data_IF_388392102680
#
_entry.id   IF_388392102680
#
_cell.length_a   1.000
_cell.length_b   1.000
_cell.length_c   1.000
_cell.angle_alpha   90.00
_cell.angle_beta   90.00
_cell.angle_gamma   90.00
#
_symmetry.space_group_name_H-M   'P 1'
#
loop_
_entity.id
_entity.type
_entity.pdbx_description
1 polymer ?
#
# COMPACT_ATOMS: atom_id res chain seq x y z
N UNK A 1 24.46 7.68 6.31
CA UNK A 1 24.01 6.97 7.73
C UNK A 1 22.57 6.37 7.75
N UNK A 2 21.64 8.41 7.46
CA UNK A 2 20.43 8.09 7.93
C UNK A 2 19.16 6.57 6.91
N UNK A 3 19.66 6.21 5.57
CA UNK A 3 18.84 5.76 5.16
C UNK A 3 19.76 4.68 5.39
N UNK A 4 20.36 4.16 5.90
CA UNK A 4 20.13 2.51 6.89
C UNK A 4 19.06 2.46 8.01
N UNK A 5 19.33 3.48 8.93
CA UNK A 5 18.20 3.71 9.66
C UNK A 5 16.53 3.16 9.14
N UNK A 6 16.35 3.91 8.47
CA UNK A 6 15.01 3.91 7.42
C UNK A 6 15.09 2.40 7.11
N UNK A 7 15.80 1.93 6.80
CA UNK A 7 15.77 0.83 6.11
C UNK A 7 15.67 -0.17 7.41
N UNK A 8 16.53 0.05 8.22
CA UNK A 8 15.84 -0.96 9.42
C UNK A 8 14.47 -1.25 9.94
N UNK A 9 13.77 -0.25 9.87
CA UNK A 9 12.59 0.13 10.61
C UNK A 9 11.65 0.11 9.42
N UNK A 10 12.24 -0.10 8.30
CA UNK A 10 11.31 -0.64 7.09
C UNK A 10 10.38 -2.17 7.90
N UNK A 11 9.20 -2.35 7.67
CA UNK A 11 8.63 -3.62 7.40
C UNK A 11 9.51 -4.87 6.48
N UNK A 12 9.90 -4.44 5.36
CA UNK A 12 11.27 -5.88 4.90
C UNK A 12 12.26 -5.85 5.51
N UNK A 13 12.25 -4.71 6.20
CA UNK A 13 14.20 -4.76 6.91
C UNK A 13 13.97 -5.41 8.25
N UNK A 14 12.36 -5.74 8.78
CA UNK A 14 11.98 -6.01 10.33
C UNK A 14 12.97 -6.84 10.59
N UNK A 15 13.58 -6.68 11.47
CA UNK A 15 14.32 -8.03 12.38
C UNK A 15 15.73 -7.88 12.08
N UNK A 16 16.39 -7.54 11.11
CA UNK A 16 17.69 -7.70 10.68
C UNK A 16 18.01 -6.13 11.00
N UNK A 17 19.24 -6.69 11.27
CA UNK A 17 20.17 -5.46 12.44
C UNK A 17 21.07 -4.69 11.21
N UNK A 18 21.30 -3.26 11.10
CA UNK A 18 22.03 -2.34 10.30
C UNK A 18 23.36 -2.84 9.73
N UNK A 19 23.83 -3.50 10.34
CA UNK A 19 25.26 -4.34 10.16
C UNK A 19 25.28 -5.02 8.76
N UNK A 20 24.10 -5.84 9.01
CA UNK A 20 23.39 -7.03 8.13
C UNK A 20 22.93 -6.68 7.31
N UNK A 21 22.54 -5.24 7.09
CA UNK A 21 21.48 -4.81 6.05
C UNK A 21 22.78 -4.50 4.70
N UNK A 22 24.25 -3.54 4.94
CA UNK A 22 24.81 -2.97 4.46
C UNK A 22 25.56 -4.41 3.15
N UNK A 23 26.05 -5.72 4.01
CA UNK A 23 26.38 -6.72 3.03
C UNK A 23 25.00 -7.49 2.37
N UNK A 24 24.10 -7.39 2.74
CA UNK A 24 22.94 -7.81 2.46
C UNK A 24 22.58 -6.60 0.90
N UNK A 25 22.25 -5.74 1.10
CA UNK A 25 22.01 -5.12 -0.47
C UNK A 25 23.12 -5.08 -1.20
N UNK A 26 24.50 -5.42 -1.18
CA UNK A 26 25.33 -5.59 -2.50
C UNK A 26 24.82 -7.11 -2.55
N UNK A 27 24.51 -8.10 -1.96
CA UNK A 27 23.91 -9.39 -2.48
C UNK A 27 22.78 -9.29 -3.02
N UNK A 28 22.09 -8.51 -3.07
CA UNK A 28 20.94 -8.19 -4.00
C UNK A 28 20.77 -7.43 -4.94
N UNK A 29 21.96 -6.64 -5.12
CA UNK A 29 22.58 -5.91 -5.96
C UNK A 29 21.75 -4.85 -6.27
N UNK A 30 21.25 -4.03 -5.00
CA UNK A 30 20.44 -3.54 -4.27
C UNK A 30 21.11 -1.86 -4.95
N UNK A 31 20.42 -1.04 -5.83
CA UNK A 31 20.70 0.16 -6.53
C UNK A 31 19.74 1.35 -5.83
N UNK A 32 20.68 2.34 -5.71
CA UNK A 32 19.46 3.19 -4.78
C UNK A 32 19.55 4.65 -6.05
N UNK A 33 18.03 4.96 -6.12
CA UNK A 33 17.95 6.13 -7.30
C UNK A 33 17.37 7.20 -6.63
N UNK A 34 17.63 7.97 -6.77
CA UNK A 34 16.92 9.56 -6.60
C UNK A 34 16.16 10.25 -7.67
N UNK A 35 14.63 10.31 -7.32
CA UNK A 35 13.50 10.97 -7.91
C UNK A 35 13.51 12.40 -8.03
N UNK A 36 13.16 13.03 -8.67
CA UNK A 36 13.11 14.47 -8.38
C UNK A 36 11.35 14.74 -8.19
N UNK A 37 10.61 16.17 -7.63
CA UNK A 37 9.03 15.86 -8.09
C UNK A 37 8.79 15.64 -9.43
N UNK A 38 7.92 15.22 -9.62
CA UNK A 38 7.23 14.72 -10.91
C UNK A 38 7.53 13.69 -11.93
N UNK A 39 9.14 13.26 -11.48
CA UNK A 39 9.57 12.55 -12.01
C UNK A 39 8.96 11.08 -11.93
N UNK A 40 8.60 10.41 -13.45
CA UNK A 40 8.28 8.80 -13.43
C UNK A 40 9.52 8.15 -12.57
N UNK A 41 9.18 7.51 -11.73
CA UNK A 41 9.84 6.14 -11.13
C UNK A 41 9.95 4.80 -12.17
N UNK A 42 8.70 4.28 -12.53
CA UNK A 42 8.17 3.27 -13.17
C UNK A 42 7.11 3.95 -14.15
N UNK A 43 6.82 3.51 -15.57
CA UNK A 43 6.40 3.93 -16.74
C UNK A 43 5.06 2.63 -16.78
N UNK A 44 3.60 3.27 -17.07
CA UNK A 44 3.03 1.89 -17.58
C UNK A 44 3.22 1.14 -18.76
N UNK A 45 3.36 0.03 -19.07
CA UNK A 45 3.96 -0.72 -20.15
C UNK A 45 5.26 -0.89 -20.26
N UNK A 46 5.99 -0.34 -18.96
CA UNK A 46 7.64 -0.49 -18.35
C UNK A 46 7.70 -2.27 -18.17
N UNK A 47 8.73 -2.90 -18.21
CA UNK A 47 8.72 -4.63 -17.76
C UNK A 47 10.13 -4.04 -16.82
N UNK A 48 9.57 -4.32 -15.66
CA UNK A 48 10.63 -4.41 -14.34
C UNK A 48 10.88 -5.59 -14.03
N UNK A 49 12.23 -6.00 -13.21
CA UNK A 49 12.78 -6.68 -12.51
C UNK A 49 13.44 -6.87 -11.42
N UNK A 50 13.00 -5.20 -11.11
CA UNK A 50 13.34 -5.08 -9.56
C UNK A 50 12.20 -5.30 -8.52
N UNK A 51 11.75 -5.46 -7.35
CA UNK A 51 11.35 -4.88 -6.38
C UNK A 51 11.86 -3.59 -5.95
N UNK A 52 10.96 -2.34 -5.64
CA UNK A 52 11.55 -1.23 -5.31
C UNK A 52 11.20 -1.00 -3.36
N UNK A 53 11.89 -0.37 -3.19
CA UNK A 53 11.26 -0.07 -1.73
C UNK A 53 11.36 2.02 -1.90
N UNK A 54 10.58 2.48 -1.36
CA UNK A 54 10.77 3.90 -1.11
C UNK A 54 11.24 4.51 -0.04
N UNK A 55 12.46 4.57 0.11
CA UNK A 55 13.31 4.78 1.52
C UNK A 55 12.42 6.40 1.78
N UNK A 56 12.96 7.48 0.57
CA UNK A 56 12.07 9.27 1.70
C UNK A 56 11.41 9.72 0.33
N UNK A 57 10.85 10.34 0.71
CA UNK A 57 9.36 11.30 -0.25
C UNK A 57 8.03 10.37 0.01
N UNK A 58 7.70 10.91 -0.92
CA UNK A 58 5.96 10.36 -1.10
C UNK A 58 5.84 9.87 -2.70
N UNK A 59 5.14 8.99 -3.26
CA UNK A 59 5.09 8.50 -4.43
C UNK A 59 3.79 8.26 -4.83
N UNK A 60 3.37 8.16 -5.88
CA UNK A 60 1.50 7.85 -6.24
C UNK A 60 1.76 6.95 -7.58
N UNK A 61 0.79 5.53 -7.08
CA UNK A 61 0.91 4.90 -8.52
C UNK A 61 -0.42 5.58 -9.10
N UNK A 62 -0.66 5.90 -10.11
CA UNK A 62 -1.57 5.97 -11.11
C UNK A 62 -2.64 5.75 -12.33
N UNK A 63 -3.03 5.56 -12.60
CA UNK A 63 -3.67 5.11 -13.65
C UNK A 63 -4.54 6.46 -14.46
N UNK A 64 -3.80 6.43 -15.88
CA UNK A 64 -4.89 7.52 -17.11
C UNK A 64 -5.05 6.10 -18.08
N UNK A 65 -6.28 6.89 -18.34
CA UNK A 65 -7.22 6.36 -19.02
C UNK A 65 -7.14 6.96 -20.64
N UNK A 66 -7.57 6.25 -21.81
CA UNK A 66 -8.05 6.81 -22.85
C UNK A 66 -8.35 7.94 -23.26
N UNK A 67 -8.93 9.06 -22.54
CA UNK A 67 -9.16 10.01 -22.52
C UNK A 67 -8.13 10.91 -21.55
N UNK A 68 -7.11 10.33 -21.16
CA UNK A 68 -6.38 11.16 -20.33
C UNK A 68 -6.68 11.31 -18.71
N UNK A 69 -8.00 10.91 -18.31
CA UNK A 69 -8.28 10.80 -16.76
C UNK A 69 -7.36 10.32 -16.00
N UNK A 70 -6.89 10.85 -14.96
CA UNK A 70 -5.89 10.03 -14.36
C UNK A 70 -6.15 10.06 -12.65
N UNK A 71 -6.39 8.47 -12.25
CA UNK A 71 -6.71 7.94 -10.95
C UNK A 71 -5.90 7.69 -9.96
N UNK A 72 -5.47 7.81 -9.65
CA UNK A 72 -4.73 7.13 -8.28
C UNK A 72 -5.35 6.64 -7.50
N UNK A 73 -4.65 5.09 -7.81
CA UNK A 73 -4.47 4.00 -7.44
C UNK A 73 -4.26 3.39 -5.69
N UNK A 74 -2.60 4.01 -5.28
CA UNK A 74 -2.32 4.07 -4.12
C UNK A 74 -1.39 5.60 -3.71
N UNK A 75 -1.31 5.57 -2.25
CA UNK A 75 0.04 6.72 -2.30
C UNK A 75 0.89 6.01 -1.73
N UNK A 76 2.06 6.02 -1.79
CA UNK A 76 3.57 5.30 -1.71
C UNK A 76 3.99 6.56 -0.22
N UNK A 77 4.46 6.09 0.85
CA UNK A 77 5.17 6.53 2.00
C UNK A 77 6.57 6.11 2.13
N UNK A 78 7.56 6.28 2.69
CA UNK A 78 9.30 5.74 2.88
C UNK A 78 8.53 4.41 4.16
N UNK A 79 9.23 3.59 3.51
CA UNK A 79 8.97 1.84 4.02
C UNK A 79 8.17 1.17 3.48
N UNK A 80 7.55 1.57 2.15
CA UNK A 80 5.85 1.13 1.46
C UNK A 80 7.08 0.19 0.21
N UNK A 81 6.93 -0.71 -0.06
CA UNK A 81 7.22 -1.46 -1.19
C UNK A 81 6.63 -1.32 -2.19
N UNK A 82 7.09 -1.45 -3.94
CA UNK A 82 6.08 -1.18 -4.86
C UNK A 82 6.89 -2.11 -6.08
N UNK A 83 6.06 -2.22 -6.98
CA UNK A 83 6.24 -2.76 -8.07
C UNK A 83 6.46 -4.33 -8.01
N UNK A 84 6.92 -5.18 -6.58
CA UNK A 84 6.89 -6.29 -6.47
C UNK A 84 5.93 -7.21 -7.17
N UNK A 85 4.79 -7.10 -7.68
CA UNK A 85 3.80 -7.83 -8.62
C UNK A 85 4.24 -7.85 -9.76
N UNK A 86 4.84 -6.93 -10.44
CA UNK A 86 5.82 -6.99 -12.22
C UNK A 86 7.02 -7.37 -11.78
N UNK A 87 7.57 -7.52 -10.98
CA UNK A 87 8.92 -7.91 -10.42
C UNK A 87 9.62 -8.92 -11.27
N UNK A 88 8.31 -10.17 -10.99
CA UNK A 88 8.41 -11.41 -10.74
C UNK A 88 8.47 -11.85 -12.56
N UNK A 89 9.55 -12.54 -13.26
CA UNK A 89 9.72 -13.32 -14.62
C UNK A 89 8.25 -13.41 -14.91
N UNK A 90 7.82 -13.31 -16.29
CA UNK A 90 6.58 -13.98 -16.65
C UNK A 90 5.73 -12.73 -16.00
N UNK A 91 5.12 -11.92 -15.04
CA UNK A 91 4.69 -11.19 -14.79
C UNK A 91 4.04 -10.28 -15.18
N UNK A 92 4.60 -9.96 -16.36
CA UNK A 92 3.80 -9.27 -17.59
C UNK A 92 4.43 -7.68 -17.21
N UNK A 93 4.03 -6.92 -18.31
CA UNK A 93 4.65 -5.11 -17.53
C UNK A 93 3.66 -4.86 -16.83
N UNK A 94 4.33 -3.49 -16.36
CA UNK A 94 3.85 -2.09 -15.44
C UNK A 94 1.79 -1.81 -16.11
N UNK A 95 1.32 -2.15 -15.26
CA UNK A 95 -0.34 -2.08 -15.86
C UNK A 95 -0.80 -0.55 -15.00
N UNK A 96 0.29 0.47 -14.82
CA UNK A 96 0.01 1.89 -13.91
C UNK A 96 1.74 2.21 -13.39
N UNK A 97 1.54 3.92 -13.97
CA UNK A 97 3.25 5.05 -13.82
C UNK A 97 2.75 4.90 -12.29
N UNK A 98 3.93 4.80 -11.79
CA UNK A 98 4.55 5.44 -10.15
C UNK A 98 5.17 6.65 -10.25
N UNK A 99 5.17 7.95 -9.54
CA UNK A 99 5.20 9.05 -10.23
C UNK A 99 5.59 9.46 -8.57
N UNK A 100 6.99 10.34 -8.28
CA UNK A 100 7.53 10.63 -7.03
C UNK A 100 6.68 11.84 -7.09
N UNK A 101 6.15 12.58 -6.29
CA UNK A 101 4.95 13.48 -5.81
C UNK A 101 5.72 14.67 -5.12
N UNK A 102 7.05 14.39 -4.42
CA UNK A 102 8.25 14.97 -4.08
C UNK A 102 9.74 14.54 -4.25
N UNK A 103 10.53 15.10 -3.78
CA UNK A 103 11.82 14.05 -4.10
C UNK A 103 11.83 13.48 -3.53
N UNK A 104 12.16 12.04 -4.09
CA UNK A 104 12.54 10.68 -3.30
C UNK A 104 13.64 9.80 -3.94
N UNK A 105 13.82 9.15 -2.74
CA UNK A 105 14.86 8.15 -2.69
C UNK A 105 14.25 6.83 -2.91
N UNK A 106 14.36 5.84 -3.92
CA UNK A 106 13.93 4.47 -4.01
C UNK A 106 15.01 3.13 -4.00
N UNK A 107 15.06 2.95 -3.10
CA UNK A 107 16.49 1.13 -3.31
C UNK A 107 15.26 0.03 -4.08
N UNK A 108 15.76 -0.05 -5.28
CA UNK A 108 15.79 -1.18 -6.17
C UNK A 108 16.27 -2.73 -6.00
N UNK A 109 15.91 -3.28 -5.78
CA UNK A 109 16.64 -4.78 -5.48
C UNK A 109 16.39 -5.72 -6.92
N UNK A 110 16.73 -6.59 -7.01
CA UNK A 110 17.02 -7.85 -8.02
C UNK A 110 15.86 -8.75 -7.36
N UNK A 111 14.64 -8.76 -7.94
CA UNK A 111 13.85 -9.80 -7.24
C UNK A 111 13.75 -11.11 -7.72
N UNK A 112 15.39 -11.85 -8.51
CA UNK A 112 15.50 -13.12 -8.91
C UNK A 112 16.66 -13.29 -7.36
N UNK A 113 17.33 -12.69 -7.02
CA UNK A 113 18.30 -12.42 -5.77
C UNK A 113 17.35 -12.24 -4.18
N UNK A 114 16.60 -11.72 -4.46
CA UNK A 114 15.42 -11.80 -3.48
C UNK A 114 14.76 -12.83 -3.19
N UNK A 115 14.62 -13.49 -3.93
CA UNK A 115 14.08 -15.12 -4.34
C UNK A 115 14.93 -16.18 -4.25
N UNK A 116 16.13 -16.30 -4.61
CA UNK A 116 16.83 -16.94 -4.86
C UNK A 116 17.62 -17.05 -3.22
N UNK A 117 17.91 -18.77 -2.83
CA UNK A 117 19.34 -18.84 -1.91
C UNK A 117 20.59 -18.29 -1.82
N UNK A 118 20.61 -17.80 -1.24
CA UNK A 118 22.33 -17.30 -0.68
C UNK A 118 23.41 -18.51 -0.62
N UNK A 119 24.03 -18.35 -1.57
CA UNK A 119 25.24 -19.47 -1.71
C UNK A 119 25.52 -19.60 -0.06
N UNK A 120 25.80 -18.75 0.54
CA UNK A 120 26.12 -18.62 1.74
C UNK A 120 25.28 -18.36 3.01
N UNK A 121 24.19 -19.58 2.85
CA UNK A 121 23.35 -19.64 4.06
C UNK A 121 22.99 -18.51 4.86
N UNK A 122 22.79 -17.17 4.39
CA UNK A 122 22.55 -16.12 5.01
C UNK A 122 21.74 -16.29 6.23
N UNK A 123 21.08 -15.99 7.32
CA UNK A 123 19.82 -16.10 8.20
C UNK A 123 19.02 -15.00 8.41
N UNK A 124 19.75 -13.99 7.59
CA UNK A 124 19.13 -12.34 7.42
C UNK A 124 18.39 -12.75 5.80
N UNK A 125 18.68 -13.64 5.07
CA UNK A 125 18.42 -13.73 3.94
C UNK A 125 16.75 -14.31 3.62
N UNK A 126 16.74 -15.56 4.69
CA UNK A 126 15.78 -16.00 4.72
C UNK A 126 14.48 -15.13 5.51
N UNK A 127 15.11 -14.42 6.56
CA UNK A 127 14.27 -13.18 7.00
C UNK A 127 13.15 -12.04 6.04
N UNK A 128 14.45 -11.66 5.51
CA UNK A 128 13.92 -10.68 4.15
C UNK A 128 12.94 -11.80 3.57
N UNK A 129 12.95 -12.73 3.19
CA UNK A 129 12.36 -13.42 2.05
C UNK A 129 11.16 -13.46 3.31
N UNK A 130 11.00 -14.10 4.15
CA UNK A 130 9.79 -14.26 4.79
C UNK A 130 9.04 -12.37 5.47
N UNK A 131 9.95 -11.71 5.68
CA UNK A 131 9.13 -10.83 5.65
C UNK A 131 8.43 -10.34 4.42
N UNK A 132 8.87 -10.27 3.05
CA UNK A 132 8.81 -10.19 2.00
C UNK A 132 7.35 -10.95 1.80
N UNK A 133 7.23 -12.31 2.30
CA UNK A 133 6.42 -13.01 2.33
C UNK A 133 4.70 -12.14 3.31
N UNK A 134 5.14 -12.30 4.29
CA UNK A 134 4.09 -11.45 5.36
C UNK A 134 3.56 -9.73 4.52
N UNK A 135 4.22 -9.12 3.71
CA UNK A 135 3.77 -7.84 3.49
C UNK A 135 2.97 -8.37 2.25
N UNK A 136 3.41 -9.25 1.20
CA UNK A 136 2.19 -9.79 0.20
C UNK A 136 1.07 -10.39 1.16
N UNK A 137 0.99 -11.25 1.91
CA UNK A 137 -0.29 -11.60 2.58
C UNK A 137 -0.98 -10.69 3.23
N UNK A 138 -0.54 -9.59 3.56
CA UNK A 138 -0.83 -8.49 4.12
C UNK A 138 -1.93 -7.67 3.16
N UNK A 139 -1.01 -7.31 2.62
CA UNK A 139 -1.40 -6.43 1.20
C UNK A 139 -2.44 -7.52 0.31
N UNK A 140 -2.50 -8.93 -0.15
CA UNK A 140 -3.72 -9.72 -0.17
C UNK A 140 -4.89 -9.62 0.06
N UNK A 141 -4.80 -9.33 1.73
CA UNK A 141 -5.82 -9.53 2.83
C UNK A 141 -6.24 -8.10 2.40
N UNK A 142 -5.60 -7.05 2.46
CA UNK A 142 -6.34 -5.73 2.04
C UNK A 142 -7.40 -5.76 0.91
N UNK A 143 -6.51 -6.34 -0.04
CA UNK A 143 -7.00 -5.97 -1.78
C UNK A 143 -8.57 -7.26 -1.54
N UNK A 144 -8.66 -8.54 -0.89
CA UNK A 144 -9.62 -9.01 -0.29
C UNK A 144 -11.03 -8.16 0.00
N UNK A 145 -10.57 -7.67 1.25
CA UNK A 145 -11.18 -6.28 1.89
C UNK A 145 -11.66 -5.91 0.70
N UNK A 146 -11.14 -5.73 0.37
CA UNK A 146 -11.49 -3.87 -0.53
C UNK A 146 -12.59 -5.14 -1.62
N UNK A 147 -12.75 -5.32 -2.31
CA UNK A 147 -13.44 -6.78 -3.05
C UNK A 147 -14.48 -6.78 -2.50
N UNK A 148 -14.58 -7.55 -0.74
CA UNK A 148 -16.02 -7.76 -0.12
C UNK A 148 -16.53 -6.26 -0.10
N UNK A 149 -16.11 -5.24 0.14
CA UNK A 149 -17.00 -4.00 0.19
C UNK A 149 -17.32 -3.69 -1.34
N UNK A 150 -16.85 -3.86 -2.69
CA UNK A 150 -16.96 -3.61 -3.94
C UNK A 150 -18.46 -4.05 -4.03
N UNK A 151 -18.36 -5.80 -3.54
CA UNK A 151 -18.89 -6.42 -4.57
C UNK A 151 -20.66 -6.00 -3.74
N UNK A 152 -20.61 -5.37 -2.42
CA UNK A 152 -22.07 -5.23 -2.35
C UNK A 152 -22.91 -3.97 -3.31
N UNK A 153 -23.84 -3.81 -3.37
CA UNK A 153 -24.67 -3.55 -4.17
C UNK A 153 -25.06 -2.30 -4.19
N UNK A 154 -24.96 -1.59 -3.13
CA UNK A 154 -25.99 -0.16 -2.23
C UNK A 154 -24.61 0.32 -1.78
N UNK A 155 -24.37 1.50 -1.96
CA UNK A 155 -23.71 2.27 -0.54
C UNK A 155 -24.08 2.49 0.78
N UNK A 156 -25.40 1.61 1.29
CA UNK A 156 -25.97 1.46 2.53
C UNK A 156 -25.18 0.15 3.04
N UNK A 157 -25.29 -0.96 1.61
CA UNK A 157 -24.78 -2.15 2.34
C UNK A 157 -23.06 -1.88 2.48
N UNK A 158 -22.39 -1.21 1.58
CA UNK A 158 -20.84 -0.97 1.56
C UNK A 158 -20.74 -0.26 2.69
N UNK A 159 -21.22 0.88 3.49
CA UNK A 159 -20.94 1.10 5.01
C UNK A 159 -21.21 0.24 6.01
N UNK A 160 -22.03 -0.36 5.69
CA UNK A 160 -22.62 -1.00 6.96
C UNK A 160 -21.33 -2.54 7.21
N UNK A 161 -20.89 -2.89 5.66
CA UNK A 161 -20.14 -3.49 6.34
C UNK A 161 -18.58 -3.74 6.33
N UNK A 162 -18.63 -2.27 5.88
CA UNK A 162 -17.17 -1.57 6.12
C UNK A 162 -17.23 -1.18 7.80
N UNK A 163 -18.59 -0.37 8.70
CA UNK A 163 -18.09 0.00 9.52
C UNK A 163 -18.09 -1.10 10.94
N UNK A 164 -19.06 -2.16 10.57
CA UNK A 164 -19.33 -3.46 11.32
C UNK A 164 -17.85 -4.23 11.46
N UNK A 165 -16.82 -4.53 10.86
CA UNK A 165 -15.62 -4.96 10.28
C UNK A 165 -14.72 -3.06 11.25
N UNK A 166 -15.03 -2.51 11.41
CA UNK A 166 -14.21 -1.32 11.75
C UNK A 166 -14.95 -1.12 13.65
N UNK A 167 -16.10 -1.85 13.83
CA UNK A 167 -16.85 -2.11 15.29
C UNK A 167 -16.13 -3.47 15.93
N UNK A 168 -15.72 -4.38 15.30
CA UNK A 168 -15.35 -6.06 15.46
C UNK A 168 -13.68 -5.52 15.18
N UNK A 169 -13.09 -5.03 14.65
CA UNK A 169 -11.76 -4.57 15.09
C UNK A 169 -11.02 -3.60 16.13
N UNK A 170 -11.95 -3.04 16.94
CA UNK A 170 -11.84 -1.59 17.92
C UNK A 170 -12.34 -2.88 19.25
N UNK A 171 -13.09 -3.88 19.32
CA UNK A 171 -13.50 -4.47 19.89
C UNK A 171 -14.51 -3.77 20.57
N UNK A 172 -15.35 -3.04 19.78
CA UNK A 172 -16.13 -1.66 20.92
C UNK A 172 -17.43 -1.63 19.32
N UNK A 173 -18.53 -1.15 19.79
CA UNK A 173 -19.57 -0.67 18.87
C UNK A 173 -18.88 1.12 18.73
N UNK A 174 -18.32 1.87 19.18
CA UNK A 174 -17.72 3.30 19.59
C UNK A 174 -16.22 2.98 19.17
N UNK A 175 -15.91 3.51 17.80
CA UNK A 175 -14.59 3.70 17.30
C UNK A 175 -14.23 4.89 16.19
N UNK A 176 -13.35 5.29 16.13
CA UNK A 176 -12.68 6.05 14.96
C UNK A 176 -11.95 5.54 13.95
N UNK A 177 -12.16 5.86 12.46
CA UNK A 177 -11.66 5.43 11.37
C UNK A 177 -11.00 6.63 11.18
N UNK A 178 -9.69 5.82 9.94
CA UNK A 178 -8.47 6.82 9.53
C UNK A 178 -8.99 7.30 8.53
N UNK A 179 -10.17 7.83 7.90
CA UNK A 179 -10.56 8.32 6.87
C UNK A 179 -11.28 9.71 7.10
N UNK A 180 -11.41 11.13 6.45
CA UNK A 180 -12.27 11.58 6.87
C UNK A 180 -13.07 11.22 5.68
N UNK A 181 -14.26 12.08 5.23
CA UNK A 181 -15.70 11.74 4.20
C UNK A 181 -15.23 11.92 2.95
N UNK A 182 -14.26 12.66 2.47
CA UNK A 182 -14.14 12.37 0.84
C UNK A 182 -12.67 10.90 0.73
N UNK A 183 -12.14 10.76 1.87
CA UNK A 183 -11.00 9.52 2.08
C UNK A 183 -12.20 8.00 1.86
N UNK A 184 -13.01 8.12 2.86
CA UNK A 184 -14.10 6.84 2.91
C UNK A 184 -14.87 6.70 2.15
N UNK A 185 -14.99 8.12 0.99
CA UNK A 185 -15.94 8.00 -0.23
C UNK A 185 -15.04 6.95 -0.98
N UNK A 186 -13.53 7.66 -1.68
CA UNK A 186 -13.26 6.99 -2.10
C UNK A 186 -12.80 5.63 -2.03
N UNK A 187 -12.61 5.47 -0.71
CA UNK A 187 -12.27 3.87 -0.11
C UNK A 187 -13.43 2.95 -0.84
N UNK A 188 -14.63 3.26 -0.44
CA UNK A 188 -15.63 2.64 -0.78
C UNK A 188 -16.22 2.96 -2.36
N UNK A 189 -15.51 3.58 -3.00
CA UNK A 189 -15.35 3.57 -4.32
C UNK A 189 -17.46 4.10 -4.72
N UNK A 190 -17.93 5.03 -3.61
CA UNK A 190 -18.57 5.72 -3.88
C UNK A 190 -18.79 7.17 -4.01
N UNK A 191 -19.67 7.83 -4.71
CA UNK A 191 -19.89 9.19 -4.63
C UNK A 191 -19.86 10.10 -3.40
N UNK A 192 -19.20 11.13 -2.37
CA UNK A 192 -19.19 11.28 -1.34
C UNK A 192 -21.05 12.07 -1.21
N UNK A 193 -21.31 12.76 -1.86
CA UNK A 193 -22.49 13.35 -1.45
C UNK A 193 -23.45 12.30 -1.15
N UNK A 194 -23.60 11.00 -2.17
CA UNK A 194 -24.32 9.80 -1.92
C UNK A 194 -23.94 8.92 -0.47
N UNK A 195 -22.72 8.92 -0.58
CA UNK A 195 -22.77 8.34 1.20
C UNK A 195 -22.91 9.54 2.15
N UNK A 196 -22.72 10.46 2.02
CA UNK A 196 -22.83 11.69 3.02
C UNK A 196 -24.77 11.43 3.31
N UNK A 197 -25.74 11.51 2.27
CA UNK A 197 -26.85 11.59 2.30
C UNK A 197 -27.35 9.87 3.12
N UNK A 198 -26.64 8.68 2.67
CA UNK A 198 -26.87 7.39 3.41
C UNK A 198 -26.62 7.36 4.57
N UNK A 199 -25.57 7.94 5.01
CA UNK A 199 -24.93 8.47 6.97
C UNK A 199 -26.33 9.28 7.42
N UNK A 200 -26.48 9.82 6.98
CA UNK A 200 -27.72 10.98 7.50
C UNK A 200 -28.72 9.96 7.59
N UNK A 201 -29.39 9.11 6.87
CA UNK A 201 -30.77 8.38 6.90
C UNK A 201 -30.35 7.29 7.53
N UNK A 202 -28.90 6.60 7.97
CA UNK A 202 -28.59 5.30 8.67
C UNK A 202 -28.70 6.18 10.19
N UNK A 203 -28.61 7.42 10.41
CA UNK A 203 -28.28 8.21 11.88
C UNK A 203 -29.92 8.36 11.87
N UNK A 204 -30.35 8.82 11.08
CA UNK A 204 -32.41 8.74 11.25
C UNK A 204 -32.88 7.96 11.81
N UNK A 205 -32.51 6.73 11.12
CA UNK A 205 -32.99 5.37 11.81
C UNK A 205 -33.03 4.82 13.18
N UNK A 206 -31.73 5.43 13.67
CA UNK A 206 -31.20 5.20 14.82
C UNK A 206 -30.06 4.01 14.80
N UNK A 207 -29.34 3.76 13.57
CA UNK A 207 -29.14 2.53 13.23
C UNK A 207 -27.23 2.86 14.06
N UNK A 208 -26.88 4.13 13.77
CA UNK A 208 -25.79 4.71 14.22
C UNK A 208 -25.56 6.14 14.54
N UNK A 209 -24.18 6.68 15.44
CA UNK A 209 -24.52 8.06 15.35
C UNK A 209 -23.00 8.35 14.73
N UNK A 210 -22.80 9.70 14.06
CA UNK A 210 -21.44 9.67 13.66
C UNK A 210 -20.97 11.26 13.78
N UNK A 211 -19.95 11.51 14.29
CA UNK A 211 -19.38 12.92 14.11
C UNK A 211 -17.87 12.71 12.80
N UNK A 212 -17.64 13.62 11.92
CA UNK A 212 -16.45 13.32 11.54
C UNK A 212 -15.89 12.02 10.87
N UNK A 213 -15.25 11.30 11.60
CA UNK A 213 -14.15 10.18 11.62
C UNK A 213 -15.15 9.25 13.06
N UNK A 214 -15.59 9.49 13.77
CA UNK A 214 -15.47 9.05 14.79
C UNK A 214 -17.36 8.17 15.01
N UNK A 215 -17.55 7.21 14.97
CA UNK A 215 -18.89 6.85 14.72
C UNK A 215 -19.24 5.44 16.14
N UNK A 216 -20.52 5.30 16.70
CA UNK A 216 -21.09 4.70 17.41
C UNK A 216 -22.37 3.90 16.17
N UNK A 217 -21.96 2.24 16.60
CA UNK A 217 -23.35 1.51 16.00
C UNK A 217 -24.08 1.04 17.24
N UNK A 218 -25.39 1.13 17.06
CA UNK A 218 -26.42 0.97 17.50
C UNK A 218 -26.71 -0.26 17.86
#
# INVERSE_FOLDING_TARGET
MDDLKILENSRLFAGIRVDEIQPMLSCLQAVERKYPRGAYIFHTGEEVRALALLVRGTAHIQKEDFWGNRSLLASLAAGDIFAEAYAIPGSGAMRSDVVAVESCTVLLMDVERVLSRCTNSCAFHARLTGNLFALLAEKNRILARKVDYLAQRTTRQRLLTYLSEQAQRAGSAEFTIPFNRQQLADFLSVERSAMSAELSRMQAEGLLETERSWFHLK
#
